data_IF_943556384485
#
_entry.id   IF_943556384485
#
_cell.length_a   1.000
_cell.length_b   1.000
_cell.length_c   1.000
_cell.angle_alpha   90.00
_cell.angle_beta   90.00
_cell.angle_gamma   90.00
#
_symmetry.space_group_name_H-M   'P 1'
#
loop_
_entity.id
_entity.type
_entity.pdbx_description
1 polymer ?
#
# COMPACT_ATOMS: atom_id res chain seq x y z
N UNK A 1 16.68 66.37 32.74
CA UNK A 1 17.44 65.56 32.86
C UNK A 1 17.30 64.07 33.46
N UNK A 2 17.12 64.03 34.56
CA UNK A 2 16.05 62.46 35.57
C UNK A 2 14.95 61.93 34.56
N UNK A 3 14.33 62.74 34.50
CA UNK A 3 12.72 62.33 34.02
C UNK A 3 13.15 61.82 32.69
N UNK A 4 13.40 62.53 31.77
CA UNK A 4 13.76 62.11 30.65
C UNK A 4 14.26 60.51 30.95
N UNK A 5 15.70 60.11 31.38
CA UNK A 5 16.17 59.19 30.90
C UNK A 5 15.65 58.21 31.95
N UNK A 6 14.63 58.45 32.82
CA UNK A 6 13.55 57.45 33.40
C UNK A 6 12.76 56.86 32.21
N UNK A 7 12.19 58.05 31.60
CA UNK A 7 10.99 57.08 30.06
C UNK A 7 11.47 56.54 29.16
N UNK A 8 12.86 57.12 29.02
CA UNK A 8 14.17 56.23 27.84
C UNK A 8 13.84 54.72 28.43
N UNK A 9 14.49 54.25 29.56
CA UNK A 9 14.82 53.05 29.94
C UNK A 9 13.51 52.53 30.17
N UNK A 10 12.53 52.97 30.53
CA UNK A 10 11.08 52.23 30.90
C UNK A 10 10.77 51.77 29.02
N UNK A 11 10.82 52.44 27.92
CA UNK A 11 10.37 52.40 27.05
C UNK A 11 11.39 50.90 26.46
N UNK A 12 12.65 51.37 26.65
CA UNK A 12 13.50 50.49 26.66
C UNK A 12 13.64 49.03 27.12
N UNK A 13 12.68 49.13 28.28
CA UNK A 13 12.35 47.98 28.81
C UNK A 13 10.73 46.92 28.21
N UNK A 14 10.33 48.52 27.82
CA UNK A 14 8.98 47.50 26.93
C UNK A 14 9.19 47.28 25.74
N UNK A 15 10.34 47.50 24.88
CA UNK A 15 10.71 47.24 23.50
C UNK A 15 11.24 45.74 23.45
N UNK A 16 12.00 45.64 24.79
CA UNK A 16 12.62 44.46 25.53
C UNK A 16 11.45 42.70 25.45
N UNK A 17 10.66 43.56 26.19
CA UNK A 17 9.52 42.48 26.83
C UNK A 17 8.60 42.45 25.25
N UNK A 18 8.21 43.39 24.58
CA UNK A 18 7.31 43.38 23.23
C UNK A 18 8.33 41.77 22.07
N UNK A 19 9.94 42.18 22.14
CA UNK A 19 10.96 41.02 21.45
C UNK A 19 10.44 39.74 21.80
N UNK A 20 10.99 39.60 23.58
CA UNK A 20 10.64 38.41 24.27
C UNK A 20 9.49 37.46 23.98
N UNK A 21 8.31 38.20 23.84
CA UNK A 21 6.73 38.20 23.66
C UNK A 21 6.76 37.62 22.55
N UNK A 22 7.26 38.07 21.28
CA UNK A 22 7.21 37.88 20.05
C UNK A 22 8.07 36.80 19.78
N UNK A 23 9.27 36.65 20.14
CA UNK A 23 9.96 35.25 20.00
C UNK A 23 9.39 33.70 20.63
N UNK A 24 8.73 34.20 21.62
CA UNK A 24 8.20 33.16 22.59
C UNK A 24 6.89 32.51 21.85
N UNK A 25 5.97 33.50 20.73
CA UNK A 25 4.84 33.23 20.51
C UNK A 25 5.27 33.01 18.93
N UNK A 26 6.25 32.79 18.31
CA UNK A 26 7.13 32.87 17.32
C UNK A 26 7.16 30.92 17.45
N UNK A 27 7.81 31.08 18.66
CA UNK A 27 8.78 29.15 18.70
C UNK A 27 7.19 28.27 19.15
N UNK A 28 6.40 28.77 19.68
CA UNK A 28 4.91 28.05 20.03
C UNK A 28 4.17 27.57 18.64
N UNK A 29 4.12 29.02 17.79
CA UNK A 29 3.53 28.67 16.62
C UNK A 29 3.96 27.91 15.49
N UNK A 30 5.41 27.75 15.56
CA UNK A 30 6.23 26.91 14.34
C UNK A 30 5.98 25.42 15.45
N UNK A 31 6.05 25.33 16.27
CA UNK A 31 6.07 23.83 17.44
C UNK A 31 4.76 23.72 16.74
N UNK A 32 3.72 24.34 17.11
CA UNK A 32 2.38 23.68 16.91
C UNK A 32 1.81 23.74 15.39
N UNK A 33 2.43 24.12 14.89
CA UNK A 33 2.35 23.71 13.31
C UNK A 33 3.06 22.57 13.17
N UNK A 34 4.11 22.08 13.29
CA UNK A 34 4.78 21.25 12.90
C UNK A 34 3.97 19.47 14.17
N UNK A 35 3.61 19.54 15.15
CA UNK A 35 2.89 18.83 15.86
C UNK A 35 1.93 18.38 15.06
N UNK A 36 1.00 19.80 14.97
CA UNK A 36 -0.39 19.58 14.07
C UNK A 36 -0.50 18.83 13.03
N UNK A 37 0.70 19.34 12.07
CA UNK A 37 0.57 18.82 10.35
C UNK A 37 1.44 16.72 10.84
N UNK A 38 2.15 16.82 11.74
CA UNK A 38 2.37 15.13 11.50
C UNK A 38 0.94 14.63 12.41
N UNK A 39 0.58 15.02 13.41
CA UNK A 39 -0.65 14.66 13.82
C UNK A 39 -1.76 14.63 12.29
N UNK A 40 -1.62 14.93 12.01
CA UNK A 40 -2.91 15.37 9.96
C UNK A 40 -1.81 13.95 9.25
N UNK A 41 -0.98 13.95 8.88
CA UNK A 41 -0.44 13.14 8.62
C UNK A 41 -0.66 11.56 9.15
N UNK A 42 -0.43 11.14 10.57
CA UNK A 42 -0.80 10.15 11.20
C UNK A 42 -1.84 9.66 11.41
N UNK A 43 -2.91 10.70 11.16
CA UNK A 43 -4.09 11.06 11.08
C UNK A 43 -4.95 10.24 10.00
N UNK A 44 -4.74 10.87 8.90
CA UNK A 44 -4.80 10.49 7.40
C UNK A 44 -4.35 9.28 7.29
N UNK A 45 -3.25 8.49 7.70
CA UNK A 45 -2.53 7.45 7.50
C UNK A 45 -3.56 6.02 8.29
N UNK A 46 -4.14 6.69 9.15
CA UNK A 46 -4.98 5.93 10.26
C UNK A 46 -6.12 5.39 9.31
N UNK A 47 -6.32 6.62 8.97
CA UNK A 47 -7.74 6.72 8.25
C UNK A 47 -7.77 5.90 7.13
N UNK A 48 -6.51 6.00 6.28
CA UNK A 48 -6.74 5.37 4.95
C UNK A 48 -6.65 3.76 5.36
N UNK A 49 -5.83 3.71 6.42
CA UNK A 49 -6.07 1.77 6.66
C UNK A 49 -7.19 1.71 7.25
N UNK A 50 -7.96 2.46 7.32
CA UNK A 50 -9.13 2.19 8.35
C UNK A 50 -10.31 1.86 6.91
N UNK A 51 -10.33 2.77 5.97
CA UNK A 51 -11.16 2.85 5.15
C UNK A 51 -10.50 1.05 3.94
N UNK A 52 -9.64 1.19 3.83
CA UNK A 52 -8.78 -0.24 3.19
C UNK A 52 -9.89 -1.25 4.00
N UNK A 53 -9.48 -1.51 5.57
CA UNK A 53 -10.36 -2.55 5.79
C UNK A 53 -11.55 -2.86 6.03
N UNK A 54 -12.31 -1.31 6.18
CA UNK A 54 -13.58 -1.60 5.82
C UNK A 54 -14.15 -2.16 4.52
N UNK A 55 -13.17 -1.22 2.93
CA UNK A 55 -13.26 -2.23 2.13
C UNK A 55 -13.15 -3.53 1.88
N UNK A 56 -12.47 -4.15 2.76
CA UNK A 56 -11.79 -5.97 2.94
C UNK A 56 -12.99 -6.68 3.67
N UNK A 57 -13.31 -5.99 4.67
CA UNK A 57 -14.52 -6.68 5.44
C UNK A 57 -15.89 -6.94 4.39
N UNK A 58 -16.22 -5.91 3.41
CA UNK A 58 -17.38 -5.82 2.84
C UNK A 58 -17.05 -6.72 1.61
N UNK A 59 -15.82 -7.22 1.06
CA UNK A 59 -15.36 -8.00 0.16
C UNK A 59 -15.83 -9.53 0.47
N UNK A 60 -16.32 -10.49 -0.99
CA UNK A 60 -16.56 -11.70 -0.23
C UNK A 60 -15.47 -12.71 0.89
N UNK A 61 -15.66 -13.46 0.92
CA UNK A 61 -15.20 -14.07 2.28
C UNK A 61 -13.66 -15.18 1.36
N UNK A 62 -13.72 -15.40 0.70
CA UNK A 62 -12.81 -15.69 -0.33
C UNK A 62 -11.20 -14.85 -0.58
N UNK A 63 -11.80 -13.61 -0.89
CA UNK A 63 -11.08 -12.40 -1.18
C UNK A 63 -10.58 -11.75 0.30
N UNK A 64 -11.58 -11.88 1.21
CA UNK A 64 -10.87 -11.47 2.83
C UNK A 64 -9.46 -12.73 3.53
N UNK A 65 -10.07 -14.32 3.05
CA UNK A 65 -8.59 -14.88 3.13
C UNK A 65 -7.74 -14.66 2.53
N UNK A 66 -7.74 -14.31 1.09
CA UNK A 66 -6.83 -14.22 -0.10
C UNK A 66 -5.66 -12.64 0.73
N UNK A 67 -6.40 -11.57 1.38
CA UNK A 67 -6.28 -10.60 1.99
C UNK A 67 -5.06 -11.21 3.00
N UNK A 68 -5.38 -12.06 4.21
CA UNK A 68 -4.91 -12.71 5.02
C UNK A 68 -3.46 -13.18 4.81
N UNK A 69 -3.88 -14.47 3.52
CA UNK A 69 -2.61 -15.04 2.81
C UNK A 69 -1.93 -14.26 2.48
N UNK A 70 -1.76 -12.92 1.48
CA UNK A 70 -0.96 -12.29 1.14
C UNK A 70 0.15 -11.66 1.89
N UNK A 71 -0.65 -11.03 3.04
CA UNK A 71 0.12 -10.44 4.10
C UNK A 71 1.08 -11.64 5.02
N UNK A 72 0.80 -12.57 5.17
CA UNK A 72 1.22 -13.72 5.66
C UNK A 72 2.78 -14.23 4.37
N UNK A 73 2.43 -14.25 3.21
CA UNK A 73 3.60 -14.43 2.43
C UNK A 73 4.27 -13.47 2.30
N UNK A 74 3.72 -11.82 2.46
CA UNK A 74 4.77 -11.06 2.57
C UNK A 74 5.88 -10.57 3.65
N UNK A 75 5.10 -11.11 4.93
CA UNK A 75 6.25 -11.61 6.49
C UNK A 75 7.09 -12.61 6.31
N UNK A 76 6.59 -13.95 5.57
CA UNK A 76 7.55 -14.93 5.15
C UNK A 76 8.38 -14.59 4.33
N UNK A 77 8.41 -14.25 3.17
CA UNK A 77 9.05 -13.44 2.51
C UNK A 77 10.33 -12.66 2.82
N UNK A 78 9.92 -11.66 4.19
CA UNK A 78 10.91 -10.97 4.43
C UNK A 78 12.07 -11.81 5.39
N UNK A 79 11.66 -12.73 5.71
CA UNK A 79 11.98 -13.56 6.61
C UNK A 79 13.07 -14.71 6.18
N UNK A 80 13.00 -14.90 4.43
CA UNK A 80 14.31 -15.44 3.63
C UNK A 80 15.14 -14.26 3.21
N UNK A 81 16.60 -15.50 3.08
CA UNK A 81 17.69 -14.56 2.41
C UNK A 81 17.45 -13.84 0.70
N UNK A 82 18.07 -12.31 1.39
CA UNK A 82 17.99 -11.56 -0.04
C UNK A 82 17.97 -12.28 -1.20
N UNK A 83 18.90 -13.43 -1.89
CA UNK A 83 18.51 -14.00 -3.20
C UNK A 83 16.87 -14.24 -3.19
N UNK A 84 16.35 -15.07 -2.46
CA UNK A 84 15.15 -15.58 -2.33
C UNK A 84 14.00 -14.39 -2.23
N UNK A 85 14.43 -13.30 -1.65
CA UNK A 85 13.56 -12.13 -1.68
C UNK A 85 13.68 -11.67 -3.37
N UNK A 86 14.84 -11.35 -3.59
CA UNK A 86 14.92 -10.81 -5.13
C UNK A 86 13.96 -11.64 -5.84
N UNK A 87 14.35 -13.00 -5.95
CA UNK A 87 13.62 -13.78 -6.82
C UNK A 87 11.86 -13.99 -6.87
N UNK A 88 11.29 -13.63 -5.01
CA UNK A 88 10.06 -13.84 -5.01
C UNK A 88 8.98 -12.45 -5.18
N UNK A 89 9.93 -11.26 -5.29
CA UNK A 89 9.73 -9.65 -4.96
C UNK A 89 8.73 -9.31 -6.32
N UNK A 90 9.10 -10.08 -7.95
CA UNK A 90 8.30 -9.87 -8.99
C UNK A 90 6.83 -10.94 -8.54
N UNK A 91 6.95 -12.35 -8.31
CA UNK A 91 5.63 -12.63 -8.12
C UNK A 91 4.99 -12.09 -7.16
N UNK A 92 5.46 -11.73 -5.81
CA UNK A 92 4.69 -10.89 -4.55
C UNK A 92 4.14 -9.63 -5.71
N UNK A 93 4.89 -9.04 -6.34
CA UNK A 93 4.19 -7.59 -6.72
C UNK A 93 2.70 -8.09 -7.82
N UNK A 94 3.13 -9.11 -8.87
CA UNK A 94 1.98 -9.62 -9.52
C UNK A 94 0.91 -10.12 -8.51
N UNK A 95 0.50 -10.86 -7.42
CA UNK A 95 0.00 -10.91 -6.78
C UNK A 95 -0.73 -9.82 -6.23
N UNK A 96 0.26 -8.95 -5.90
CA UNK A 96 -0.52 -7.57 -5.31
C UNK A 96 -1.46 -7.00 -6.50
N UNK A 97 -0.86 -6.76 -7.96
CA UNK A 97 -1.65 -6.68 -8.87
C UNK A 97 -3.25 -6.98 -9.12
N UNK A 98 -3.20 -8.61 -9.00
CA UNK A 98 -4.51 -9.48 -8.77
C UNK A 98 -5.23 -8.60 -8.27
N UNK A 99 -4.98 -8.72 -6.93
CA UNK A 99 -5.75 -8.66 -5.56
C UNK A 99 -6.40 -6.91 -5.79
N UNK A 100 -5.18 -5.99 -6.05
CA UNK A 100 -5.66 -4.83 -6.21
C UNK A 100 -6.89 -4.19 -6.82
N UNK A 101 -6.81 -5.14 -8.11
CA UNK A 101 -7.53 -4.85 -9.30
C UNK A 101 -9.36 -5.74 -8.65
N UNK A 102 -9.44 -6.86 -8.04
CA UNK A 102 -10.27 -7.44 -7.83
C UNK A 102 -11.42 -7.50 -6.46
N UNK A 103 -10.32 -6.38 -5.99
CA UNK A 103 -10.69 -5.97 -4.54
C UNK A 103 -11.60 -4.59 -4.20
N UNK A 104 -11.89 -4.04 -5.90
CA UNK A 104 -12.89 -3.21 -6.31
C UNK A 104 -13.86 -3.82 -7.38
N UNK A 105 -13.68 -4.88 -7.59
CA UNK A 105 -14.45 -5.17 -8.52
C UNK A 105 -15.06 -6.87 -8.54
N UNK A 106 -15.76 -7.41 -7.85
CA UNK A 106 -16.55 -8.43 -7.65
C UNK A 106 -16.65 -9.36 -8.33
N UNK A 107 -16.98 -8.65 -9.77
CA UNK A 107 -17.34 -9.78 -11.09
C UNK A 107 -15.62 -10.07 -11.71
N UNK A 108 -14.84 -9.05 -11.69
CA UNK A 108 -13.25 -9.65 -12.15
C UNK A 108 -13.11 -10.77 -11.05
N UNK A 109 -13.24 -10.36 -9.46
CA UNK A 109 -13.25 -11.21 -8.56
C UNK A 109 -13.35 -12.76 -8.78
N UNK A 110 -14.34 -12.92 -8.95
CA UNK A 110 -15.15 -13.85 -9.56
C UNK A 110 -14.38 -14.85 -10.88
N UNK A 111 -14.32 -14.08 -11.72
CA UNK A 111 -13.91 -14.56 -13.09
C UNK A 111 -12.03 -15.25 -12.78
N UNK A 112 -11.37 -14.94 -11.31
CA UNK A 112 -10.16 -15.29 -11.32
C UNK A 112 -10.62 -16.04 -9.76
N UNK A 113 -11.54 -16.91 -9.66
CA UNK A 113 -11.81 -17.39 -8.43
C UNK A 113 -10.98 -18.87 -8.03
N UNK A 114 -10.28 -19.18 -9.23
CA UNK A 114 -9.57 -20.19 -9.40
C UNK A 114 -7.92 -20.01 -8.24
N UNK A 115 -7.36 -18.41 -9.08
CA UNK A 115 -6.42 -17.89 -8.26
C UNK A 115 -6.53 -17.66 -7.05
N UNK A 116 -8.01 -17.36 -6.95
CA UNK A 116 -7.92 -17.27 -5.12
C UNK A 116 -8.09 -18.58 -3.91
N UNK A 117 -8.60 -19.59 -4.76
CA UNK A 117 -9.08 -20.86 -3.87
C UNK A 117 -7.84 -22.06 -4.33
N UNK A 118 -6.68 -21.72 -5.36
CA UNK A 118 -5.64 -23.01 -6.01
C UNK A 118 -4.06 -22.14 -5.75
N UNK A 119 -4.06 -20.89 -6.99
CA UNK A 119 -3.14 -20.76 -6.91
C UNK A 119 -2.21 -19.84 -6.03
N UNK A 120 -2.76 -19.46 -5.16
CA UNK A 120 -2.51 -18.42 -3.99
C UNK A 120 -2.49 -18.99 -2.73
N UNK A 121 -2.94 -19.94 -3.14
CA UNK A 121 -2.48 -20.97 -1.15
C UNK A 121 -1.58 -21.78 -1.66
N UNK A 122 -1.09 -22.47 -2.80
CA UNK A 122 -0.21 -23.01 -3.02
C UNK A 122 0.65 -22.50 -3.42
N UNK A 123 0.75 -20.82 -3.56
CA UNK A 123 2.19 -20.48 -3.80
C UNK A 123 2.50 -19.68 -2.09
N UNK A 124 1.47 -19.70 -1.55
CA UNK A 124 1.76 -19.54 0.30
C UNK A 124 2.39 -20.74 0.76
N UNK A 125 1.92 -21.65 0.63
CA UNK A 125 2.53 -23.24 0.64
C UNK A 125 3.71 -23.29 0.47
N UNK A 126 4.27 -23.13 -0.85
CA UNK A 126 5.61 -22.85 -1.46
C UNK A 126 6.75 -21.55 -0.63
N UNK A 127 5.98 -20.53 -0.09
CA UNK A 127 6.64 -19.75 0.44
C UNK A 127 7.05 -20.29 1.76
N UNK A 128 6.27 -20.43 2.51
CA UNK A 128 6.26 -21.34 3.96
C UNK A 128 7.20 -22.68 3.91
N UNK A 129 7.51 -23.26 2.42
CA UNK A 129 7.91 -24.64 2.81
C UNK A 129 9.58 -23.91 2.26
N UNK A 130 9.70 -22.89 1.53
CA UNK A 130 11.23 -22.30 1.37
C UNK A 130 11.64 -21.64 2.46
N UNK A 131 10.63 -21.20 3.53
CA UNK A 131 11.26 -20.71 4.85
C UNK A 131 11.65 -21.90 5.26
N UNK A 132 11.27 -23.16 5.30
CA UNK A 132 11.75 -24.13 6.63
C UNK A 132 12.88 -24.84 6.24
N UNK A 133 12.55 -24.76 4.77
CA UNK A 133 13.73 -25.90 3.71
C UNK A 133 15.06 -24.97 3.54
N UNK A 134 14.98 -23.27 3.29
CA UNK A 134 16.24 -23.07 2.56
C UNK A 134 17.61 -22.93 2.38
N UNK A 135 18.17 -23.79 4.16
CA UNK A 135 19.05 -24.05 4.50
C UNK A 135 19.69 -25.41 4.27
N UNK A 136 18.73 -26.25 3.76
CA UNK A 136 19.03 -27.60 3.81
C UNK A 136 18.95 -27.99 2.24
N UNK A 137 18.33 -27.06 1.26
CA UNK A 137 18.28 -27.44 -0.27
C UNK A 137 19.73 -27.70 -0.87
N UNK A 138 20.06 -28.90 -1.56
CA UNK A 138 20.49 -29.34 -2.23
C UNK A 138 20.13 -28.56 -3.48
N UNK A 139 21.49 -28.99 -4.49
CA UNK A 139 21.32 -28.31 -5.51
C UNK A 139 19.60 -28.63 -7.04
N UNK A 140 19.44 -30.08 -6.98
CA UNK A 140 18.73 -29.94 -7.18
C UNK A 140 17.29 -29.42 -6.48
N UNK A 141 16.77 -29.28 -5.88
CA UNK A 141 15.73 -28.75 -4.77
C UNK A 141 15.90 -27.24 -4.97
N UNK A 142 16.94 -26.63 -4.78
CA UNK A 142 17.28 -25.30 -5.56
C UNK A 142 16.45 -24.75 -7.39
N UNK A 143 17.34 -25.93 -8.25
CA UNK A 143 16.32 -26.28 -9.25
C UNK A 143 15.18 -26.08 -9.56
N UNK A 144 14.59 -27.23 -8.56
CA UNK A 144 12.66 -27.28 -8.79
C UNK A 144 11.89 -26.02 -7.94
N UNK A 145 12.65 -25.74 -6.95
CA UNK A 145 12.30 -24.06 -6.34
C UNK A 145 11.97 -23.20 -7.56
N UNK A 146 13.61 -23.13 -8.07
CA UNK A 146 13.24 -21.73 -9.45
C UNK A 146 12.28 -22.60 -10.54
N UNK A 147 12.07 -23.80 -10.76
CA UNK A 147 11.21 -23.77 -11.92
C UNK A 147 9.74 -23.97 -11.03
N UNK A 148 9.40 -23.68 -10.00
CA UNK A 148 8.36 -23.91 -9.30
C UNK A 148 8.14 -22.42 -9.38
N UNK A 149 8.93 -21.34 -9.55
CA UNK A 149 8.89 -19.93 -9.34
C UNK A 149 8.11 -19.52 -11.29
N UNK A 150 8.78 -20.04 -12.18
CA UNK A 150 8.34 -19.95 -13.11
C UNK A 150 7.09 -20.33 -13.56
N UNK A 151 6.57 -21.18 -13.23
CA UNK A 151 5.43 -21.77 -13.21
C UNK A 151 4.57 -20.63 -12.44
N UNK A 152 4.53 -20.52 -11.21
CA UNK A 152 3.60 -19.68 -10.52
C UNK A 152 3.96 -18.20 -11.27
N UNK A 153 5.01 -17.65 -11.98
CA UNK A 153 5.17 -16.27 -12.62
C UNK A 153 3.90 -16.57 -13.70
N UNK A 154 3.87 -17.12 -14.44
CA UNK A 154 3.31 -17.85 -15.77
C UNK A 154 1.69 -17.49 -15.59
N UNK A 155 1.39 -18.12 -14.60
CA UNK A 155 0.04 -18.60 -13.63
C UNK A 155 -0.64 -17.22 -13.12
N UNK A 156 0.05 -16.44 -12.91
CA UNK A 156 -0.21 -15.21 -12.32
C UNK A 156 -0.50 -13.78 -13.47
N UNK A 157 0.85 -14.16 -14.20
CA UNK A 157 0.39 -13.61 -15.80
C UNK A 157 -0.52 -13.78 -16.28
N UNK A 158 -1.24 -14.87 -16.30
CA UNK A 158 -2.71 -15.43 -17.19
C UNK A 158 -3.64 -14.68 -16.54
N UNK A 159 -3.55 -14.54 -15.00
CA UNK A 159 -4.60 -14.03 -14.51
C UNK A 159 -4.87 -12.79 -14.31
N UNK A 160 -3.49 -11.73 -14.30
CA UNK A 160 -3.58 -10.39 -15.05
C UNK A 160 -4.23 -9.95 -16.25
N UNK A 161 -3.60 -10.80 -16.73
CA UNK A 161 -4.50 -10.88 -18.29
C UNK A 161 -6.03 -11.01 -18.69
N UNK A 162 -6.40 -11.83 -17.74
CA UNK A 162 -7.91 -12.07 -17.98
C UNK A 162 -8.54 -11.02 -17.16
N UNK A 163 -7.74 -10.54 -15.92
CA UNK A 163 -8.39 -9.57 -15.81
C UNK A 163 -8.24 -8.17 -16.45
N UNK A 164 -7.23 -7.60 -16.88
CA UNK A 164 -7.06 -6.84 -17.57
C UNK A 164 -8.11 -6.63 -19.04
N UNK A 165 -7.78 -7.62 -19.57
CA UNK A 165 -8.93 -7.97 -20.76
C UNK A 165 -10.62 -7.42 -20.45
N UNK A 166 -10.91 -8.15 -19.12
CA UNK A 166 -12.17 -7.96 -18.73
C UNK A 166 -12.39 -6.47 -18.41
N UNK A 167 -11.54 -5.47 -18.01
CA UNK A 167 -11.54 -4.31 -17.33
C UNK A 167 -11.37 -3.35 -19.41
N UNK A 168 -10.87 -3.91 -20.19
CA UNK A 168 -10.56 -3.26 -21.56
C UNK A 168 -12.01 -3.13 -22.33
N UNK A 169 -12.95 -4.70 -22.09
CA UNK A 169 -14.27 -4.54 -23.05
C UNK A 169 -15.05 -3.78 -21.95
N UNK A 170 -15.02 -3.66 -20.24
CA UNK A 170 -16.02 -2.26 -20.17
C UNK A 170 -15.57 -1.10 -20.35
N UNK A 171 -14.29 -0.75 -20.95
CA UNK A 171 -14.56 0.62 -20.87
C UNK A 171 -14.69 1.19 -22.64
N UNK A 172 -14.57 -0.10 -23.78
CA UNK A 172 -15.07 0.19 -25.30
C UNK A 172 -16.05 0.02 -24.85
N UNK A 173 -16.74 -0.55 -24.52
CA UNK A 173 -18.69 -0.85 -24.12
C UNK A 173 -19.10 0.59 -23.87
N UNK A 174 -18.18 1.36 -23.01
CA UNK A 174 -18.73 2.46 -22.28
C UNK A 174 -18.29 4.03 -23.20
N UNK A 175 -17.60 3.42 -23.55
CA UNK A 175 -17.10 4.85 -24.72
C UNK A 175 -17.58 4.69 -26.64
N UNK A 176 -18.41 3.29 -26.58
CA UNK A 176 -19.08 3.42 -27.82
C UNK A 176 -20.77 3.91 -27.35
N UNK A 177 -20.68 3.64 -25.88
CA UNK A 177 -22.49 4.39 -25.42
C UNK A 177 -22.17 5.85 -25.40
N UNK A 178 -20.86 6.19 -25.04
CA UNK A 178 -20.78 7.66 -24.76
C UNK A 178 -20.74 8.12 -26.77
N UNK A 179 -19.91 7.97 -27.72
CA UNK A 179 -19.95 7.71 -28.71
C UNK A 179 -21.65 8.16 -29.91
N UNK A 180 -22.24 7.22 -28.89
CA UNK A 180 -23.93 7.03 -29.44
C UNK A 180 -24.40 8.23 -29.15
N UNK A 181 -24.37 8.55 -27.90
CA UNK A 181 -24.74 9.64 -27.17
C UNK A 181 -24.39 11.39 -27.54
N UNK A 182 -23.12 11.10 -28.46
CA UNK A 182 -22.44 12.37 -28.33
C UNK A 182 -22.97 12.42 -30.16
N UNK A 183 -22.90 11.85 -31.20
CA UNK A 183 -23.64 11.62 -32.45
C UNK A 183 -25.01 12.14 -32.60
N UNK A 184 -25.88 11.55 -31.14
CA UNK A 184 -27.33 11.77 -31.68
C UNK A 184 -27.43 13.40 -30.09
N UNK A 185 -26.05 14.66 -30.56
CA UNK A 185 -26.68 15.77 -30.29
C UNK A 185 -25.49 16.97 -31.34
#
# INVERSE_FOLDING_TARGET
>A
MMRLTLILVVLLGLLILLGVIYVAYRKIREGIGNVWSKGVEVANEQQERWKQREKIKSQPDFVQKAHQQSEQIKYDTKALPAEWQERLTPLNAAMQGVMAITISDDKCAEKVRSFFNTSLPAYAAFVAKLKSDYRHLDEQGTNKAKESLSIFKQDFERYLEQIQQARRFDFDVLMDVIKVRLKDR
#
